data_IF_591844401940
#
_entry.id   IF_591844401940
#
_cell.length_a   1.000
_cell.length_b   1.000
_cell.length_c   1.000
_cell.angle_alpha   90.00
_cell.angle_beta   90.00
_cell.angle_gamma   90.00
#
_symmetry.space_group_name_H-M   'P 1'
#
loop_
_entity.id
_entity.type
_entity.pdbx_description
1 polymer ?
#
# COMPACT_ATOMS: atom_id res chain seq x y z
N UNK A 1 -26.77 -9.85 -41.04
CA UNK A 1 -26.59 -10.50 -39.42
C UNK A 1 -25.63 -11.60 -39.64
N UNK A 2 -23.91 -10.98 -39.55
CA UNK A 2 -22.87 -12.55 -39.11
C UNK A 2 -22.70 -12.79 -37.63
N UNK A 3 -23.20 -14.11 -37.36
CA UNK A 3 -22.68 -14.52 -36.35
C UNK A 3 -21.21 -14.33 -35.63
N UNK A 4 -20.87 -13.71 -34.98
CA UNK A 4 -19.58 -13.93 -34.55
C UNK A 4 -19.17 -14.60 -33.54
N UNK A 5 -18.59 -16.14 -33.77
CA UNK A 5 -18.39 -16.81 -32.69
C UNK A 5 -17.37 -16.26 -31.88
N UNK A 6 -17.82 -16.13 -30.37
CA UNK A 6 -16.59 -15.82 -29.41
C UNK A 6 -15.95 -17.18 -29.24
N UNK A 7 -14.56 -16.76 -29.91
CA UNK A 7 -13.66 -17.92 -29.57
C UNK A 7 -12.67 -17.63 -28.34
N UNK A 8 -13.67 -18.03 -27.00
CA UNK A 8 -12.66 -17.80 -25.67
C UNK A 8 -11.16 -18.78 -25.84
N UNK A 9 -10.41 -17.41 -25.55
CA UNK A 9 -8.74 -17.86 -25.66
C UNK A 9 -8.68 -18.05 -23.88
N UNK A 10 -8.91 -19.64 -23.98
CA UNK A 10 -8.57 -20.10 -22.75
C UNK A 10 -7.37 -20.11 -22.28
N UNK A 11 -5.98 -19.08 -22.28
CA UNK A 11 -4.57 -19.56 -22.42
C UNK A 11 -3.94 -18.23 -21.32
N UNK A 12 -4.26 -17.18 -20.90
CA UNK A 12 -3.75 -16.32 -20.23
C UNK A 12 -3.71 -16.25 -18.93
N UNK A 13 -4.59 -17.07 -18.09
CA UNK A 13 -4.44 -16.99 -16.98
C UNK A 13 -3.60 -17.79 -16.20
N UNK A 14 -2.75 -18.39 -16.77
CA UNK A 14 -1.89 -19.46 -16.00
C UNK A 14 -0.13 -18.53 -15.48
N UNK A 15 -0.28 -17.40 -16.01
CA UNK A 15 1.15 -16.71 -15.45
C UNK A 15 0.85 -15.93 -13.96
N UNK A 16 -0.05 -16.39 -12.94
CA UNK A 16 0.07 -15.84 -11.73
C UNK A 16 0.19 -16.67 -10.88
N UNK A 17 0.90 -17.48 -11.30
CA UNK A 17 1.72 -18.60 -10.43
C UNK A 17 3.10 -17.75 -9.88
N UNK A 18 3.08 -17.53 -8.22
CA UNK A 18 4.94 -16.88 -8.17
C UNK A 18 5.71 -17.67 -8.26
N UNK A 19 6.88 -17.55 -9.03
CA UNK A 19 7.85 -17.93 -9.09
C UNK A 19 8.34 -17.20 -7.40
N UNK A 20 8.49 -18.19 -6.81
CA UNK A 20 9.69 -18.06 -5.79
C UNK A 20 10.70 -17.56 -6.05
N UNK A 21 10.86 -16.49 -6.27
CA UNK A 21 12.09 -15.63 -6.71
C UNK A 21 12.54 -14.43 -5.53
N UNK A 22 13.14 -14.77 -4.52
CA UNK A 22 13.74 -14.21 -3.41
C UNK A 22 12.76 -14.45 -1.95
N UNK A 23 12.66 -15.63 -1.80
CA UNK A 23 11.78 -15.93 -0.32
C UNK A 23 13.29 -16.11 0.69
N UNK A 24 13.07 -14.50 1.45
CA UNK A 24 14.14 -14.52 2.51
C UNK A 24 13.22 -14.66 3.78
N UNK A 25 13.88 -15.64 5.03
CA UNK A 25 13.56 -16.47 6.11
C UNK A 25 13.64 -15.30 7.30
N UNK A 26 12.30 -14.17 7.35
CA UNK A 26 12.76 -13.59 8.47
C UNK A 26 12.98 -14.56 9.86
N UNK A 27 14.14 -14.07 10.47
CA UNK A 27 14.92 -14.31 11.92
C UNK A 27 13.45 -14.83 12.93
N UNK A 28 12.59 -14.03 12.78
CA UNK A 28 11.44 -14.22 13.17
C UNK A 28 10.48 -14.96 12.48
N UNK A 29 10.10 -16.27 13.14
CA UNK A 29 8.91 -17.31 11.95
C UNK A 29 7.78 -16.74 12.08
N UNK A 30 7.56 -15.99 11.31
CA UNK A 30 6.17 -16.36 10.42
C UNK A 30 5.57 -16.52 9.31
N UNK A 31 5.22 -17.86 9.18
CA UNK A 31 4.86 -17.97 8.22
C UNK A 31 4.32 -16.87 7.45
N UNK A 32 4.16 -16.93 6.22
CA UNK A 32 4.05 -15.97 5.32
C UNK A 32 2.57 -15.83 5.56
N UNK A 33 1.96 -14.71 5.70
CA UNK A 33 0.78 -14.74 6.56
C UNK A 33 -0.38 -14.27 5.45
N UNK A 34 -0.89 -15.00 4.45
CA UNK A 34 -2.00 -14.69 3.92
C UNK A 34 -2.62 -14.11 4.27
N UNK A 35 -3.27 -12.66 4.74
CA UNK A 35 -4.27 -12.25 5.39
C UNK A 35 -5.24 -11.75 4.08
N UNK A 36 -6.48 -11.86 4.46
CA UNK A 36 -7.65 -11.52 3.53
C UNK A 36 -8.07 -10.03 3.76
N UNK A 37 -7.77 -8.85 3.18
CA UNK A 37 -8.94 -7.13 3.24
C UNK A 37 -10.15 -7.25 2.61
N UNK A 38 -10.90 -6.57 3.41
CA UNK A 38 -12.09 -5.75 2.62
C UNK A 38 -11.84 -4.11 1.93
N UNK A 39 -12.18 -3.68 1.19
CA UNK A 39 -12.44 -2.23 0.80
C UNK A 39 -13.39 -1.72 0.46
N UNK A 40 -13.66 -0.31 0.84
CA UNK A 40 -14.60 0.20 0.20
C UNK A 40 -14.22 1.53 -0.30
N UNK A 41 -14.26 1.76 -1.77
CA UNK A 41 -14.27 3.53 -2.29
C UNK A 41 -14.96 3.82 -2.46
N UNK A 42 -15.21 5.42 -2.69
CA UNK A 42 -16.15 6.03 -2.40
C UNK A 42 -15.17 6.90 -3.80
N UNK A 43 -15.15 7.40 -4.69
CA UNK A 43 -14.93 8.14 -6.15
C UNK A 43 -15.91 9.45 -6.48
N UNK A 44 -15.68 10.53 -6.25
CA UNK A 44 -16.02 11.65 -7.06
C UNK A 44 -15.23 12.31 -7.69
N UNK A 45 -15.63 12.47 -9.17
CA UNK A 45 -15.02 12.92 -10.24
C UNK A 45 -15.40 14.57 -11.03
N UNK A 46 -15.37 15.07 -11.13
CA UNK A 46 -15.98 16.52 -11.80
C UNK A 46 -15.52 16.61 -13.42
N UNK A 47 -15.83 17.23 -14.33
CA UNK A 47 -14.82 17.74 -15.49
C UNK A 47 -15.34 19.00 -15.62
N UNK A 48 -14.74 19.68 -16.02
CA UNK A 48 -14.62 21.27 -16.77
C UNK A 48 -13.37 21.55 -17.44
N UNK A 49 -13.43 21.57 -18.88
CA UNK A 49 -12.73 21.40 -20.12
C UNK A 49 -11.87 20.55 -19.44
N UNK A 50 -10.03 21.16 -19.05
CA UNK A 50 -8.92 20.51 -18.96
C UNK A 50 -8.72 20.16 -17.20
N UNK A 51 -9.92 20.56 -16.71
CA UNK A 51 -9.34 19.79 -15.57
C UNK A 51 -10.63 19.08 -14.56
N UNK A 52 -10.49 18.04 -14.03
CA UNK A 52 -10.70 16.78 -13.55
C UNK A 52 -10.33 16.58 -11.94
N UNK A 53 -11.12 17.84 -11.46
CA UNK A 53 -11.16 18.03 -9.61
C UNK A 53 -11.82 16.19 -9.40
N UNK A 54 -11.34 16.14 -8.13
CA UNK A 54 -11.13 14.65 -7.45
C UNK A 54 -11.43 14.60 -6.23
N UNK A 55 -12.36 13.90 -5.41
CA UNK A 55 -12.54 13.67 -4.16
C UNK A 55 -13.01 11.94 -4.68
N UNK A 56 -12.00 11.57 -3.63
CA UNK A 56 -11.72 9.95 -3.15
C UNK A 56 -11.73 9.70 -1.66
N UNK A 57 -12.63 8.93 -1.14
CA UNK A 57 -12.41 8.31 0.08
C UNK A 57 -12.33 6.74 -0.14
N UNK A 58 -11.42 5.89 1.08
CA UNK A 58 -11.66 4.79 1.04
C UNK A 58 -11.12 4.01 2.66
N UNK A 59 -12.23 3.18 3.14
CA UNK A 59 -12.29 1.93 4.22
C UNK A 59 -11.72 0.92 3.68
N UNK A 60 -10.45 0.31 4.74
CA UNK A 60 -10.20 -0.74 4.20
C UNK A 60 -9.82 -1.48 5.86
N UNK A 61 -10.94 -2.91 6.20
CA UNK A 61 -11.40 -3.16 7.04
C UNK A 61 -10.43 -4.54 7.41
N UNK A 62 -9.79 -4.86 8.27
CA UNK A 62 -8.39 -6.23 8.46
C UNK A 62 -9.22 -6.88 8.87
N UNK A 63 -10.16 -8.31 8.80
CA UNK A 63 -10.58 -8.93 9.49
C UNK A 63 -9.69 -9.98 10.29
N UNK A 64 -8.12 -9.69 9.94
CA UNK A 64 -6.63 -10.71 10.89
C UNK A 64 -6.36 -9.88 11.71
N UNK A 65 -6.24 -10.62 12.91
CA UNK A 65 -5.60 -9.21 13.91
C UNK A 65 -4.02 -9.72 13.33
N UNK A 66 -3.31 -8.37 13.98
CA UNK A 66 -1.71 -8.02 13.24
C UNK A 66 -1.06 -8.55 13.88
N UNK A 67 -1.68 -9.41 15.47
CA UNK A 67 -0.53 -9.61 16.00
C UNK A 67 -0.98 -9.44 17.96
N UNK A 68 0.11 -9.73 18.67
CA UNK A 68 0.06 -8.91 20.14
C UNK A 68 0.07 -7.34 19.42
N UNK A 69 -0.30 -6.79 20.81
CA UNK A 69 -0.36 -5.60 20.58
C UNK A 69 -0.38 -4.75 22.11
N UNK A 70 1.05 -3.92 22.46
CA UNK A 70 0.72 -3.26 23.41
C UNK A 70 -0.12 -2.53 23.48
N UNK A 71 -1.45 -2.25 24.29
CA UNK A 71 -1.94 -0.90 24.97
C UNK A 71 -1.51 -0.43 25.73
N UNK A 72 -1.51 1.15 25.34
CA UNK A 72 -1.24 1.98 26.12
C UNK A 72 1.01 2.42 26.21
N UNK A 73 1.46 1.38 25.46
CA UNK A 73 2.87 1.77 25.81
C UNK A 73 3.30 1.20 26.99
N UNK A 74 2.94 0.45 27.58
CA UNK A 74 3.29 -0.34 29.17
C UNK A 74 4.64 -0.86 29.00
N UNK A 75 5.39 -1.20 29.82
CA UNK A 75 6.13 -2.23 30.25
C UNK A 75 5.84 -3.10 30.69
N UNK A 76 6.02 -4.20 30.03
CA UNK A 76 6.41 -5.59 30.48
C UNK A 76 4.75 -6.66 30.81
N UNK A 77 4.58 -7.75 29.97
CA UNK A 77 4.72 -8.76 30.43
C UNK A 77 3.48 -9.12 30.85
N UNK A 78 2.18 -8.54 31.19
CA UNK A 78 0.83 -9.46 31.69
C UNK A 78 0.40 -9.98 30.26
N UNK A 79 -0.29 -11.07 30.32
CA UNK A 79 -1.43 -11.94 28.93
C UNK A 79 -2.51 -10.96 28.69
N UNK A 80 -2.57 -9.85 29.57
CA UNK A 80 -3.56 -8.74 29.50
C UNK A 80 -3.28 -7.94 28.65
N UNK A 81 -2.19 -7.40 28.68
CA UNK A 81 -1.13 -5.99 27.72
C UNK A 81 -1.08 -6.56 26.77
N UNK A 82 -1.28 -7.60 25.70
CA UNK A 82 -1.64 -8.46 24.56
C UNK A 82 -2.56 -8.01 24.25
N UNK A 83 -3.27 -7.59 23.58
CA UNK A 83 -4.73 -7.43 22.48
C UNK A 83 -4.29 -7.32 21.18
N UNK A 84 -4.82 -8.46 20.75
CA UNK A 84 -4.99 -9.03 19.53
C UNK A 84 -5.91 -7.36 19.06
N UNK A 85 -5.03 -6.77 18.24
CA UNK A 85 -6.01 -5.69 17.37
C UNK A 85 -6.09 -5.81 15.65
N UNK A 86 -7.58 -5.32 15.51
CA UNK A 86 -7.46 -4.87 13.66
C UNK A 86 -7.34 -4.11 13.50
N UNK A 87 -6.57 -4.20 12.40
CA UNK A 87 -6.33 -1.94 11.52
C UNK A 87 -7.60 -1.71 10.61
N UNK A 88 -7.88 -0.68 11.00
CA UNK A 88 -9.04 0.12 10.15
C UNK A 88 -8.70 1.22 9.40
N UNK A 89 -7.62 0.99 8.32
CA UNK A 89 -7.33 2.38 7.73
C UNK A 89 -8.70 2.98 6.82
N UNK A 90 -8.44 4.67 7.27
CA UNK A 90 -9.33 4.67 6.35
C UNK A 90 -8.69 6.08 5.43
N UNK A 91 -8.70 6.21 4.08
CA UNK A 91 -8.56 7.68 3.88
C UNK A 91 -9.20 8.99 2.98
N UNK A 92 -9.16 10.20 3.18
CA UNK A 92 -9.99 10.68 2.35
C UNK A 92 -8.64 11.39 1.49
N UNK A 93 -8.79 11.88 0.13
CA UNK A 93 -7.95 12.41 -1.16
C UNK A 93 -8.58 13.49 -1.83
N UNK A 94 -8.51 14.86 -1.74
CA UNK A 94 -8.92 15.78 -2.64
C UNK A 94 -7.75 16.06 -3.79
N UNK A 95 -8.55 16.50 -4.73
CA UNK A 95 -7.02 17.17 -5.37
C UNK A 95 -7.70 17.54 -7.03
N UNK A 96 -6.82 17.44 -7.88
CA UNK A 96 -7.56 17.38 -9.39
C UNK A 96 -6.43 17.18 -10.63
N UNK A 97 -7.07 16.44 -11.39
CA UNK A 97 -6.07 16.48 -12.60
C UNK A 97 -6.31 17.58 -13.75
N UNK A 98 -5.14 17.95 -14.22
CA UNK A 98 -4.86 18.73 -15.74
C UNK A 98 -4.55 17.99 -16.60
N UNK A 99 -5.92 17.68 -17.99
CA UNK A 99 -5.15 17.41 -18.64
C UNK A 99 -3.95 18.46 -19.56
N UNK A 100 -3.07 18.09 -20.08
CA UNK A 100 -1.80 18.82 -20.91
C UNK A 100 -2.63 18.39 -22.68
N UNK A 101 -2.58 17.32 -22.77
CA UNK A 101 -2.98 16.88 -23.67
C UNK A 101 -4.11 15.53 -23.93
N UNK A 102 -4.43 15.14 -25.23
CA UNK A 102 -5.36 13.73 -24.61
C UNK A 102 -4.56 12.36 -24.15
N UNK A 103 -3.39 12.12 -24.13
CA UNK A 103 -2.31 11.49 -23.68
C UNK A 103 -1.57 11.62 -22.25
N UNK A 104 -1.83 13.19 -21.85
CA UNK A 104 -1.16 13.07 -21.19
C UNK A 104 -1.67 14.48 -19.64
N UNK A 105 -1.86 14.02 -18.64
CA UNK A 105 -2.56 14.46 -17.26
C UNK A 105 -1.52 14.58 -16.38
N UNK A 106 -1.13 15.94 -15.44
CA UNK A 106 -0.52 15.82 -14.34
C UNK A 106 -1.73 16.22 -13.13
N UNK A 107 -1.47 15.83 -11.93
CA UNK A 107 -2.32 16.14 -10.77
C UNK A 107 -1.48 16.07 -9.26
N UNK A 108 -2.04 17.22 -8.42
CA UNK A 108 -1.68 17.50 -7.58
C UNK A 108 -2.82 17.38 -6.30
N UNK A 109 -2.95 16.25 -5.53
CA UNK A 109 -3.69 15.85 -4.29
C UNK A 109 -2.84 15.95 -2.84
N UNK A 110 -3.81 16.23 -1.89
CA UNK A 110 -3.73 16.22 -0.17
C UNK A 110 -4.54 14.53 -0.32
N UNK A 111 -4.14 14.07 0.94
CA UNK A 111 -4.93 12.68 1.34
C UNK A 111 -4.12 13.43 2.85
N UNK A 112 -5.64 13.04 3.73
CA UNK A 112 -5.66 12.93 5.37
C UNK A 112 -5.91 10.95 5.12
N UNK A 113 -5.06 10.94 6.38
CA UNK A 113 -5.59 9.41 6.36
C UNK A 113 -5.75 8.87 7.71
N UNK A 114 -5.91 8.12 8.48
CA UNK A 114 -5.92 7.70 9.57
C UNK A 114 -5.81 5.62 9.66
N UNK A 115 -4.27 5.07 10.46
CA UNK A 115 -4.02 3.91 10.78
C UNK A 115 -3.58 3.32 9.70
N UNK A 116 -2.97 4.43 8.67
CA UNK A 116 -2.09 3.45 7.45
C UNK A 116 -1.19 2.71 8.47
N UNK A 117 -0.16 2.16 7.55
CA UNK A 117 1.10 0.97 8.15
C UNK A 117 2.02 1.28 7.48
N UNK A 118 2.95 2.03 8.81
CA UNK A 118 4.41 2.38 8.30
C UNK A 118 5.13 1.34 9.21
N UNK A 119 6.10 1.35 8.68
CA UNK A 119 7.38 0.52 8.67
C UNK A 119 7.82 0.52 10.07
N UNK A 120 7.53 1.62 10.40
CA UNK A 120 8.10 2.06 12.18
C UNK A 120 6.95 2.00 13.20
N UNK A 121 5.88 1.06 12.29
CA UNK A 121 4.65 0.32 13.37
C UNK A 121 4.92 -0.67 14.03
N UNK A 122 5.77 -1.69 13.06
CA UNK A 122 6.67 -3.21 13.69
C UNK A 122 7.55 -2.39 14.73
N UNK A 123 7.60 -2.87 16.26
CA UNK A 123 8.27 -2.22 17.45
C UNK A 123 8.71 -3.95 17.79
N UNK A 124 9.72 -3.36 18.70
CA UNK A 124 9.97 -4.30 19.68
C UNK A 124 10.17 -3.91 20.86
N UNK A 125 9.86 -4.51 21.83
CA UNK A 125 10.00 -4.38 23.63
C UNK A 125 11.79 -4.34 24.05
N UNK A 126 12.30 -5.00 23.16
CA UNK A 126 13.89 -5.97 23.78
C UNK A 126 13.65 -7.13 23.90
N UNK A 127 14.53 -7.63 24.68
CA UNK A 127 14.69 -8.97 24.55
C UNK A 127 13.74 -9.91 26.07
N UNK A 128 12.62 -10.30 26.04
CA UNK A 128 12.04 -11.30 26.90
C UNK A 128 12.88 -12.36 28.31
N UNK A 129 13.66 -12.95 26.92
CA UNK A 129 14.87 -13.90 27.57
C UNK A 129 15.80 -13.64 27.01
N UNK A 130 17.29 -14.34 27.12
CA UNK A 130 18.24 -14.38 26.17
C UNK A 130 17.84 -15.20 24.85
N UNK A 131 16.94 -15.55 24.49
CA UNK A 131 16.53 -16.18 23.48
C UNK A 131 15.73 -16.05 22.20
N UNK A 132 14.94 -14.55 23.03
CA UNK A 132 13.99 -14.19 22.02
C UNK A 132 13.58 -12.60 22.48
N UNK A 133 13.19 -12.00 20.43
CA UNK A 133 13.01 -10.60 20.73
C UNK A 133 11.72 -10.46 21.28
N UNK A 134 10.75 -9.44 21.95
CA UNK A 134 9.37 -9.15 21.97
C UNK A 134 9.15 -8.12 20.92
N UNK A 135 8.47 -8.59 19.58
CA UNK A 135 8.26 -8.00 18.54
C UNK A 135 6.37 -7.67 18.49
N UNK A 136 6.00 -6.41 18.37
CA UNK A 136 5.14 -6.29 18.27
C UNK A 136 4.45 -5.07 17.56
N UNK A 137 3.34 -5.00 17.05
CA UNK A 137 2.67 -4.19 16.35
C UNK A 137 1.76 -2.84 17.33
N UNK A 138 2.36 -1.52 17.16
CA UNK A 138 1.59 -0.40 17.36
C UNK A 138 0.34 -0.30 17.09
N UNK A 139 -0.62 -0.19 17.86
CA UNK A 139 -2.51 0.20 17.49
C UNK A 139 -1.96 1.65 16.81
N UNK A 140 -2.33 2.01 15.47
CA UNK A 140 -2.01 2.95 14.72
C UNK A 140 -3.54 3.83 14.40
N UNK A 141 -4.50 3.01 14.53
CA UNK A 141 -6.10 3.17 13.96
C UNK A 141 -6.23 4.66 13.92
N UNK A 142 -5.44 5.59 15.34
CA UNK A 142 -6.00 6.51 15.24
C UNK A 142 -5.02 7.77 15.34
N UNK A 143 -3.81 7.34 14.25
CA UNK A 143 -2.86 7.91 14.11
C UNK A 143 -3.17 9.05 13.27
N UNK A 144 -3.08 10.87 13.00
CA UNK A 144 -3.30 11.08 12.30
C UNK A 144 -2.41 10.99 10.74
N UNK A 145 -2.77 10.81 9.75
CA UNK A 145 -1.60 11.26 8.60
C UNK A 145 -2.26 11.86 7.46
N UNK A 146 -1.04 12.83 6.52
CA UNK A 146 -1.22 13.69 6.06
C UNK A 146 -0.37 13.31 4.67
N UNK A 147 -0.77 13.12 3.66
CA UNK A 147 0.20 13.20 1.93
C UNK A 147 -0.29 14.58 1.15
N UNK A 148 1.32 14.71 0.40
CA UNK A 148 0.88 15.85 -0.47
C UNK A 148 1.65 14.22 -1.61
N UNK A 149 0.68 14.29 -2.92
CA UNK A 149 0.65 13.74 -3.58
C UNK A 149 0.60 14.32 -5.35
N UNK A 150 1.82 13.84 -6.16
CA UNK A 150 2.29 14.63 -7.38
C UNK A 150 1.90 13.35 -8.08
N UNK A 151 1.13 13.37 -9.31
CA UNK A 151 0.85 12.90 -10.66
C UNK A 151 1.37 12.66 -11.70
N UNK A 152 1.75 12.20 -12.53
CA UNK A 152 2.05 12.03 -14.31
C UNK A 152 1.41 11.39 -14.82
N UNK A 153 0.22 10.91 -15.48
CA UNK A 153 -0.35 9.79 -15.92
C UNK A 153 -0.18 10.08 -17.69
N UNK A 154 0.48 9.25 -18.38
CA UNK A 154 0.33 9.37 -19.64
C UNK A 154 -1.01 7.74 -19.51
N UNK A 155 -1.21 8.29 -21.11
CA UNK A 155 -2.89 7.42 -21.65
C UNK A 155 -2.21 6.86 -23.16
N UNK A 156 -2.70 5.83 -23.75
CA UNK A 156 -2.52 5.38 -24.74
C UNK A 156 -3.21 4.49 -25.09
N UNK A 157 -4.53 4.50 -26.31
CA UNK A 157 -5.29 3.82 -26.73
C UNK A 157 -4.11 2.73 -27.84
N UNK A 158 -4.69 1.55 -27.36
CA UNK A 158 -4.16 0.22 -28.31
C UNK A 158 -4.69 -0.50 -29.57
N UNK A 159 -4.86 0.42 -30.34
CA UNK A 159 -6.33 0.43 -31.60
C UNK A 159 -5.36 -1.17 -32.40
N UNK A 160 -4.13 -2.00 -31.95
CA UNK A 160 -3.73 -3.46 -32.69
C UNK A 160 -4.25 -4.20 -31.99
N UNK A 161 -4.70 -3.95 -30.74
CA UNK A 161 -5.52 -5.16 -30.25
C UNK A 161 -7.16 -5.45 -30.69
N UNK A 162 -7.66 -6.81 -30.63
CA UNK A 162 -8.69 -6.70 -31.00
C UNK A 162 -9.38 -6.44 -30.14
N UNK A 163 -10.51 -6.01 -30.80
CA UNK A 163 -11.99 -5.36 -30.06
C UNK A 163 -11.44 -3.51 -29.99
N UNK A 164 -10.46 -3.07 -30.34
CA UNK A 164 -9.82 -1.56 -30.50
C UNK A 164 -10.42 -0.68 -29.09
N UNK A 165 -11.04 -1.13 -28.15
CA UNK A 165 -11.50 -0.33 -26.75
C UNK A 165 -10.17 -0.82 -25.53
N UNK A 166 -8.90 -1.00 -26.46
CA UNK A 166 -8.04 -1.08 -25.52
C UNK A 166 -7.19 0.44 -25.07
N UNK A 167 -6.93 0.74 -23.73
CA UNK A 167 -6.15 1.83 -23.29
C UNK A 167 -5.11 1.51 -22.01
N UNK A 168 -4.10 1.54 -22.76
CA UNK A 168 -2.71 1.71 -21.60
C UNK A 168 -2.71 2.69 -20.86
N UNK A 169 -2.25 2.94 -19.52
CA UNK A 169 -2.53 4.01 -18.59
C UNK A 169 -0.82 3.73 -17.96
N UNK A 170 -0.30 4.68 -18.11
CA UNK A 170 0.86 4.33 -16.73
C UNK A 170 0.91 6.02 -16.18
N UNK A 171 0.96 5.48 -14.85
CA UNK A 171 0.89 6.49 -13.77
C UNK A 171 2.39 6.50 -13.40
N UNK A 172 2.79 8.17 -12.52
CA UNK A 172 4.23 8.19 -12.16
C UNK A 172 3.66 9.01 -11.20
N UNK A 173 3.83 8.68 -9.87
CA UNK A 173 3.44 9.38 -8.36
C UNK A 173 4.26 9.75 -7.26
N UNK A 174 4.27 11.07 -6.72
CA UNK A 174 5.38 10.91 -5.66
C UNK A 174 4.41 10.60 -4.54
N UNK A 175 4.39 10.38 -3.69
CA UNK A 175 3.64 10.57 -2.28
C UNK A 175 4.71 11.05 -1.23
N UNK A 176 4.44 12.23 -1.05
CA UNK A 176 5.19 12.94 0.47
C UNK A 176 4.02 12.59 1.18
N UNK A 177 4.08 11.35 2.85
CA UNK A 177 3.47 10.90 3.88
C UNK A 177 4.73 12.02 5.13
N UNK A 178 3.85 12.39 6.18
CA UNK A 178 3.87 13.31 7.40
C UNK A 178 2.88 12.74 8.57
N UNK A 179 2.99 12.78 9.60
CA UNK A 179 2.78 12.39 10.67
C UNK A 179 3.52 13.02 11.93
N UNK A 180 2.57 12.97 12.56
CA UNK A 180 3.39 12.91 14.39
C UNK A 180 2.94 12.35 15.23
N UNK A 181 3.44 11.46 15.96
CA UNK A 181 2.83 10.04 17.06
C UNK A 181 3.91 10.45 18.32
N UNK A 182 3.16 10.70 19.82
CA UNK A 182 4.17 10.38 20.85
C UNK A 182 4.46 8.80 21.05
N UNK A 183 3.43 8.32 20.22
CA UNK A 183 4.05 7.20 20.45
C UNK A 183 5.63 6.50 19.89
N UNK A 184 6.12 7.03 19.62
CA UNK A 184 7.37 7.33 19.09
C UNK A 184 8.75 8.11 19.72
N UNK A 185 8.17 9.03 20.73
CA UNK A 185 9.12 9.99 21.29
C UNK A 185 9.51 9.56 22.59
N UNK A 186 9.28 8.32 23.24
CA UNK A 186 9.22 7.89 24.41
C UNK A 186 9.29 6.42 24.33
N UNK A 187 10.58 5.71 24.24
CA UNK A 187 10.22 4.25 24.17
C UNK A 187 11.49 3.61 24.78
N UNK A 188 10.78 2.67 25.61
CA UNK A 188 11.60 2.43 26.91
C UNK A 188 12.76 1.54 26.93
N UNK A 189 13.30 1.59 25.82
CA UNK A 189 14.66 0.74 25.56
C UNK A 189 15.34 1.15 24.27
N UNK A 190 14.99 2.89 23.86
CA UNK A 190 15.63 2.61 22.48
C UNK A 190 16.18 4.19 22.26
N UNK A 191 15.58 5.08 23.52
CA UNK A 191 16.08 6.67 23.56
C UNK A 191 14.69 7.87 22.59
N UNK A 192 15.25 8.71 22.94
CA UNK A 192 14.24 9.72 22.28
C UNK A 192 14.52 9.61 20.68
N UNK A 193 13.16 9.41 20.43
CA UNK A 193 12.72 9.72 18.88
C UNK A 193 12.43 10.85 18.53
N UNK A 194 12.06 11.38 17.49
CA UNK A 194 11.08 12.45 16.89
C UNK A 194 9.82 11.99 16.59
N UNK A 195 8.57 12.39 17.88
CA UNK A 195 7.31 11.96 17.16
C UNK A 195 6.91 12.39 15.57
N UNK A 196 8.07 13.48 15.37
CA UNK A 196 7.55 13.70 13.56
C UNK A 196 8.42 12.59 12.69
N UNK A 197 7.73 12.15 11.87
CA UNK A 197 7.93 11.14 10.22
C UNK A 197 7.50 11.55 9.22
N UNK A 198 8.21 11.58 8.25
CA UNK A 198 8.32 11.92 6.98
C UNK A 198 8.77 10.83 6.43
N UNK A 199 7.81 10.10 5.79
CA UNK A 199 8.19 9.23 4.13
C UNK A 199 7.84 9.55 3.02
N UNK A 200 8.76 9.32 2.17
CA UNK A 200 8.69 9.64 0.26
C UNK A 200 8.74 8.54 -0.03
N UNK A 201 7.45 8.55 -1.21
CA UNK A 201 7.28 6.95 -1.87
C UNK A 201 7.26 7.54 -3.23
N UNK A 202 8.20 6.77 -4.41
CA UNK A 202 7.53 6.74 -5.71
C UNK A 202 6.96 5.55 -6.35
N UNK A 203 5.82 5.58 -6.94
CA UNK A 203 4.93 4.83 -7.32
C UNK A 203 4.83 4.77 -8.68
N UNK A 204 5.00 3.88 -9.19
CA UNK A 204 5.10 3.53 -10.81
C UNK A 204 3.61 2.60 -10.89
N UNK A 205 2.98 3.02 -11.79
CA UNK A 205 1.70 2.17 -12.10
C UNK A 205 1.33 1.97 -13.48
N UNK A 206 2.10 0.61 -14.07
CA UNK A 206 1.50 0.51 -15.34
C UNK A 206 -0.42 -0.08 -15.27
N UNK A 207 -1.23 -0.01 -16.59
CA UNK A 207 -2.52 -0.32 -16.51
C UNK A 207 -3.09 -0.61 -17.35
N UNK A 208 -3.59 -1.79 -17.95
CA UNK A 208 -4.39 -2.14 -18.61
C UNK A 208 -5.87 -1.81 -18.97
N UNK A 209 -6.86 -1.07 -19.58
CA UNK A 209 -8.16 -1.41 -19.62
C UNK A 209 -8.89 -1.58 -20.65
N UNK A 210 -9.88 -2.45 -20.87
CA UNK A 210 -10.73 -2.56 -21.87
C UNK A 210 -12.34 -2.36 -21.88
N UNK A 211 -12.50 -1.66 -22.88
CA UNK A 211 -14.16 -0.85 -22.34
C UNK A 211 -15.19 -2.24 -23.52
N UNK A 212 -15.82 -2.60 -22.95
CA UNK A 212 -17.39 -3.06 -23.75
C UNK A 212 -17.84 -2.08 -23.47
N UNK A 213 -17.80 -1.90 -25.22
CA UNK A 213 -19.14 -0.55 -25.27
C UNK A 213 -20.37 -1.53 -25.90
N UNK A 214 -21.63 -0.74 -25.32
CA UNK A 214 -23.23 -0.98 -25.97
C UNK A 214 -23.33 0.30 -26.92
N UNK A 215 -23.00 0.13 -28.11
CA UNK A 215 -23.11 1.46 -29.12
C UNK A 215 -21.67 2.19 -28.98
N UNK A 216 -21.95 3.28 -28.45
CA UNK A 216 -21.11 4.10 -28.68
C UNK A 216 -20.93 4.92 -27.00
N UNK A 217 -21.68 3.71 -26.01
CA UNK A 217 -21.40 4.16 -24.83
C UNK A 217 -20.61 2.80 -23.90
N UNK A 218 -20.04 3.32 -22.86
CA UNK A 218 -19.35 2.58 -22.06
C UNK A 218 -20.09 1.44 -21.47
N UNK A 219 -20.25 -0.13 -21.26
CA UNK A 219 -21.48 -1.15 -20.57
C UNK A 219 -20.64 -1.45 -19.47
N UNK A 220 -19.33 -2.18 -19.71
CA UNK A 220 -18.69 -2.16 -18.77
C UNK A 220 -17.04 -2.00 -19.20
N UNK A 221 -16.34 -1.60 -17.43
CA UNK A 221 -14.62 -1.37 -17.92
C UNK A 221 -13.81 -2.47 -17.28
N UNK A 222 -12.94 -3.61 -18.27
CA UNK A 222 -12.43 -4.29 -16.97
C UNK A 222 -10.89 -3.29 -17.10
N UNK A 223 -10.34 -3.91 -16.05
CA UNK A 223 -9.11 -3.22 -15.89
C UNK A 223 -7.59 -4.24 -15.06
N UNK A 224 -6.82 -4.62 -15.41
CA UNK A 224 -5.89 -5.03 -14.96
C UNK A 224 -4.27 -3.72 -14.78
N UNK A 225 -3.87 -4.04 -13.53
CA UNK A 225 -3.11 -2.68 -12.93
C UNK A 225 -2.13 -3.27 -11.90
N UNK A 226 -0.91 -2.97 -12.05
CA UNK A 226 0.10 -3.38 -11.64
C UNK A 226 0.77 -1.90 -10.41
N UNK A 227 0.93 -1.98 -9.36
CA UNK A 227 1.89 -1.06 -8.31
C UNK A 227 2.88 -1.36 -7.87
N UNK A 228 4.08 -0.61 -8.58
CA UNK A 228 5.42 -0.97 -7.61
C UNK A 228 5.68 0.46 -6.77
N UNK A 229 5.74 0.27 -5.23
CA UNK A 229 6.12 1.67 -4.60
C UNK A 229 7.44 1.04 -4.08
N UNK A 230 8.52 1.97 -4.58
CA UNK A 230 9.88 2.46 -4.46
C UNK A 230 9.96 3.40 -3.25
N UNK A 231 10.57 3.33 -2.22
CA UNK A 231 11.22 4.19 -1.01
C UNK A 231 11.86 4.94 -1.81
N UNK A 232 11.73 6.71 -1.03
CA UNK A 232 13.28 7.22 -1.31
C UNK A 232 13.82 7.97 -0.42
N UNK A 233 13.50 8.12 0.89
CA UNK A 233 13.89 8.58 1.43
C UNK A 233 13.94 7.66 2.95
N UNK A 234 13.34 6.19 2.90
CA UNK A 234 12.93 5.30 4.16
C UNK A 234 13.52 3.66 3.91
N UNK A 235 13.42 3.02 4.65
CA UNK A 235 13.33 1.48 4.60
C UNK A 235 14.92 1.29 4.23
N UNK A 236 15.08 -0.41 4.17
CA UNK A 236 16.38 -0.93 3.64
C UNK A 236 16.48 -1.05 2.27
N UNK A 237 15.19 -1.15 1.67
CA UNK A 237 14.74 -2.03 0.47
C UNK A 237 13.91 -0.71 -0.60
N UNK A 238 14.31 -0.61 -1.55
CA UNK A 238 14.44 0.59 -3.12
C UNK A 238 12.73 0.22 -2.99
N UNK A 239 12.55 -1.48 -3.36
CA UNK A 239 10.87 -1.72 -3.63
C UNK A 239 10.33 -2.28 -1.98
N UNK A 240 9.14 -1.24 -1.58
CA UNK A 240 8.58 -1.82 -0.15
C UNK A 240 7.39 -2.12 -0.56
N UNK A 241 6.60 -1.73 -1.31
CA UNK A 241 5.76 -2.15 -1.67
C UNK A 241 5.07 -2.22 -2.94
N UNK A 242 4.42 -3.71 -3.49
CA UNK A 242 3.58 -4.12 -4.74
C UNK A 242 2.31 -4.42 -4.57
N UNK A 243 1.10 -4.25 -5.95
CA UNK A 243 0.02 -4.38 -6.05
C UNK A 243 -0.08 -5.33 -7.22
N UNK A 244 -0.85 -6.61 -7.53
CA UNK A 244 -1.35 -6.41 -8.63
C UNK A 244 -3.14 -6.54 -8.52
N UNK A 245 -3.89 -5.54 -9.59
CA UNK A 245 -5.33 -5.63 -9.37
C UNK A 245 -5.72 -6.13 -10.92
N UNK A 246 -6.90 -6.81 -10.31
CA UNK A 246 -7.64 -7.05 -11.29
C UNK A 246 -9.24 -6.84 -10.79
N UNK A 247 -9.81 -5.96 -11.84
CA UNK A 247 -11.41 -5.68 -11.25
C UNK A 247 -12.36 -5.57 -12.89
N UNK A 248 -13.43 -4.45 -12.32
CA UNK A 248 -14.24 -3.75 -13.72
C UNK A 248 -14.91 -3.13 -12.96
N UNK A 249 -15.62 -2.34 -13.82
CA UNK A 249 -16.70 -1.73 -13.38
C UNK A 249 -17.66 -1.52 -14.54
N UNK A 250 -19.18 -1.26 -13.97
CA UNK A 250 -20.62 -1.61 -15.03
C UNK A 250 -20.98 -0.07 -14.97
N UNK A 251 -21.02 0.23 -15.66
CA UNK A 251 -21.83 1.42 -15.81
C UNK A 251 -23.13 1.21 -15.58
N UNK A 252 -23.95 2.00 -14.79
CA UNK A 252 -24.89 2.05 -14.78
C UNK A 252 -25.36 3.29 -15.22
N UNK A 253 -25.07 4.43 -15.34
CA UNK A 253 -25.09 5.39 -16.31
C UNK A 253 -24.02 5.74 -16.78
N UNK A 254 -23.92 7.26 -17.78
CA UNK A 254 -22.98 7.33 -18.15
C UNK A 254 -21.66 8.34 -17.16
N UNK A 255 -22.53 8.77 -16.08
CA UNK A 255 -22.02 9.19 -14.82
C UNK A 255 -21.72 8.30 -13.85
N UNK A 256 -22.28 7.46 -13.82
CA UNK A 256 -22.33 5.93 -12.17
C UNK A 256 -22.14 4.93 -12.49
N UNK A 257 -20.83 4.60 -12.10
CA UNK A 257 -20.25 3.40 -12.34
C UNK A 257 -20.09 2.54 -10.70
N UNK A 258 -20.13 1.13 -10.97
CA UNK A 258 -20.04 0.36 -10.14
C UNK A 258 -19.00 -0.52 -10.20
N UNK A 259 -17.94 -0.65 -9.20
CA UNK A 259 -17.21 -1.95 -9.36
C UNK A 259 -16.81 -2.33 -8.41
N UNK A 260 -16.39 -4.03 -9.13
CA UNK A 260 -15.44 -4.76 -8.24
C UNK A 260 -13.82 -5.42 -8.43
N UNK A 261 -13.21 -5.25 -7.35
CA UNK A 261 -11.84 -5.36 -7.43
C UNK A 261 -11.15 -6.64 -6.61
N UNK A 262 -10.07 -7.29 -7.22
CA UNK A 262 -9.47 -8.28 -6.27
C UNK A 262 -7.87 -7.68 -6.54
N UNK A 263 -7.21 -7.83 -5.57
CA UNK A 263 -5.89 -7.44 -5.37
C UNK A 263 -5.19 -8.28 -4.65
N UNK A 264 -3.67 -7.98 -4.75
CA UNK A 264 -2.90 -9.31 -4.48
C UNK A 264 -2.04 -8.08 -3.51
N UNK A 265 -1.82 -8.00 -2.95
CA UNK A 265 -0.94 -6.97 -2.11
C UNK A 265 0.44 -7.51 -1.13
N UNK A 266 1.73 -7.00 -1.66
CA UNK A 266 3.03 -7.65 -0.96
C UNK A 266 3.79 -6.76 -0.15
N UNK A 267 3.87 -6.47 1.32
CA UNK A 267 4.72 -5.32 1.41
C UNK A 267 6.43 -6.06 1.99
N UNK A 268 7.09 -5.64 1.92
CA UNK A 268 8.61 -5.33 2.54
C UNK A 268 8.75 -4.80 3.50
N UNK A 269 8.26 -5.46 4.66
CA UNK A 269 8.58 -4.57 5.88
C UNK A 269 10.77 -4.45 5.67
N UNK A 270 11.10 -3.54 6.40
CA UNK A 270 12.87 -3.58 6.74
C UNK A 270 12.54 -2.84 8.72
N UNK A 271 13.91 -3.00 8.78
CA UNK A 271 14.18 -1.90 10.31
C UNK A 271 13.60 -0.69 10.15
N UNK A 272 13.24 -0.89 11.39
CA UNK A 272 12.52 0.68 11.74
C UNK A 272 13.71 1.71 12.09
N UNK A 273 13.15 2.78 11.63
CA UNK A 273 14.54 4.07 11.94
C UNK A 273 15.07 3.78 13.53
N UNK A 274 14.07 3.62 14.68
CA UNK A 274 14.44 3.12 16.13
C UNK A 274 15.64 2.49 15.66
N UNK A 275 15.30 1.16 15.40
CA UNK A 275 16.32 -0.08 15.43
C UNK A 275 17.57 0.66 15.09
N UNK A 276 17.52 1.73 13.83
CA UNK A 276 18.72 1.87 13.30
C UNK A 276 19.66 2.64 14.27
N UNK A 277 19.21 3.47 15.28
CA UNK A 277 19.51 4.62 15.93
C UNK A 277 20.18 3.85 17.32
N UNK A 278 19.47 2.76 18.01
CA UNK A 278 19.78 1.91 19.07
C UNK A 278 21.43 1.49 18.53
N UNK A 279 21.68 0.94 17.48
CA UNK A 279 23.08 0.48 16.96
C UNK A 279 24.45 2.00 17.65
N UNK A 280 25.08 0.76 18.20
CA UNK A 280 25.99 1.60 18.86
C UNK A 280 26.81 2.79 17.94
N UNK A 281 26.43 4.17 18.51
CA UNK A 281 26.87 5.54 17.90
C UNK A 281 28.73 4.76 18.01
N UNK A 282 28.60 5.35 15.66
CA UNK A 282 30.01 5.59 15.71
C UNK A 282 31.33 5.86 16.65
N UNK A 283 32.29 5.09 17.20
CA UNK A 283 32.96 4.69 18.29
C UNK A 283 32.52 4.15 19.33
N UNK A 284 31.25 3.80 19.72
CA UNK A 284 31.51 2.54 20.66
C UNK A 284 32.76 1.41 20.82
N UNK A 285 32.88 1.31 21.79
CA UNK A 285 34.34 0.09 21.48
C UNK A 285 33.54 -1.59 21.93
N UNK A 286 32.19 -0.83 22.00
CA UNK A 286 31.82 -2.62 22.08
C UNK A 286 30.78 -2.72 21.49
N UNK A 287 30.79 -3.40 20.72
CA UNK A 287 29.72 -3.33 19.52
C UNK A 287 28.56 -4.03 20.23
N UNK A 288 27.54 -3.97 19.96
CA UNK A 288 25.66 -4.29 20.42
C UNK A 288 25.74 -5.99 19.88
N UNK A 289 25.87 -7.15 20.68
CA UNK A 289 26.03 -8.34 20.14
C UNK A 289 24.23 -8.97 20.01
N UNK A 290 24.02 -9.41 18.92
CA UNK A 290 23.25 -10.29 18.73
C UNK A 290 22.35 -11.72 18.25
N UNK A 291 21.60 -12.31 18.52
CA UNK A 291 21.95 -13.84 18.21
C UNK A 291 21.50 -14.20 17.13
N UNK A 292 21.73 -15.21 16.03
CA UNK A 292 21.46 -15.18 14.89
C UNK A 292 20.43 -16.33 14.58
N UNK A 293 20.76 -17.02 16.14
CA UNK A 293 19.43 -18.22 16.56
C UNK A 293 19.13 -17.52 17.59
N UNK A 294 17.24 -18.04 17.58
CA UNK A 294 16.41 -17.97 18.59
C UNK A 294 16.92 -18.82 19.69
N UNK A 295 17.42 -18.13 20.65
CA UNK A 295 17.49 -19.01 22.22
C UNK A 295 19.13 -19.47 22.21
N UNK A 296 19.60 -18.59 21.31
CA UNK A 296 21.46 -18.92 21.41
C UNK A 296 22.25 -17.38 22.02
N UNK A 297 23.16 -17.52 22.48
CA UNK A 297 24.22 -16.77 22.75
C UNK A 297 24.22 -15.21 22.01
N UNK A 298 24.36 -13.97 22.06
CA UNK A 298 24.51 -12.93 21.46
C UNK A 298 25.79 -13.07 20.58
N UNK A 299 25.75 -13.65 19.77
CA UNK A 299 27.34 -14.03 19.27
C UNK A 299 27.53 -13.23 17.62
N UNK A 300 26.47 -12.31 16.95
CA UNK A 300 27.07 -11.61 15.56
C UNK A 300 26.41 -10.26 16.12
N UNK A 301 27.29 -9.22 15.88
CA UNK A 301 27.18 -7.88 15.90
C UNK A 301 25.90 -7.51 15.09
N UNK A 302 24.82 -6.61 16.09
CA UNK A 302 23.07 -6.12 15.39
C UNK A 302 23.70 -5.44 14.28
N UNK A 303 24.80 -4.63 13.97
CA UNK A 303 24.79 -4.05 13.33
C UNK A 303 24.81 -4.71 11.53
N UNK A 304 24.91 -5.86 11.48
CA UNK A 304 25.14 -7.14 10.47
C UNK A 304 23.78 -7.23 10.13
N UNK A 305 22.87 -7.04 11.16
CA UNK A 305 21.62 -8.14 10.68
C UNK A 305 20.50 -7.30 10.07
N UNK A 306 20.07 -7.46 9.02
CA UNK A 306 19.31 -6.90 8.28
C UNK A 306 17.38 -7.52 8.48
N UNK A 307 17.00 -7.10 8.73
CA UNK A 307 15.15 -7.59 9.39
C UNK A 307 14.51 -6.97 7.98
N UNK A 308 14.05 -8.11 7.38
CA UNK A 308 13.17 -8.34 6.24
C UNK A 308 12.24 -9.12 6.32
N UNK A 309 10.71 -8.51 7.19
CA UNK A 309 9.66 -8.85 7.00
C UNK A 309 8.84 -8.83 5.69
N UNK A 310 8.44 -10.28 5.39
CA UNK A 310 7.10 -10.11 4.23
C UNK A 310 6.07 -10.44 4.25
N UNK A 311 5.27 -9.51 4.08
CA UNK A 311 3.79 -9.65 4.22
C UNK A 311 3.11 -9.65 2.92
N UNK A 312 1.77 -10.81 2.82
CA UNK A 312 1.29 -10.77 1.98
C UNK A 312 -0.38 -10.45 2.17
N UNK A 313 -1.51 -10.13 1.32
CA UNK A 313 -2.78 -10.05 1.35
C UNK A 313 -3.45 -9.95 -0.03
N UNK A 314 -4.99 -11.11 0.31
CA UNK A 314 -5.33 -10.95 -1.00
C UNK A 314 -6.41 -9.60 -0.29
N UNK A 315 -6.79 -8.28 -1.35
CA UNK A 315 -7.84 -7.30 -0.99
C UNK A 315 -9.03 -7.52 -1.93
N UNK A 316 -10.05 -7.80 -1.14
CA UNK A 316 -11.42 -7.47 -2.15
C UNK A 316 -11.80 -5.70 -1.80
N UNK A 317 -12.14 -5.43 -3.01
CA UNK A 317 -12.85 -4.08 -3.30
C UNK A 317 -13.72 -4.14 -3.79
N UNK A 318 -14.84 -2.97 -3.00
CA UNK A 318 -16.35 -2.43 -3.67
C UNK A 318 -15.57 -0.84 -3.90
N UNK A 319 -15.59 -0.30 -5.56
CA UNK A 319 -15.34 0.99 -5.61
C UNK A 319 -17.14 1.42 -6.47
N UNK A 320 -17.41 2.68 -5.68
CA UNK A 320 -18.85 3.53 -6.48
C UNK A 320 -17.67 4.67 -6.96
N UNK A 321 -18.57 5.27 -8.22
CA UNK A 321 -18.11 5.86 -8.65
C UNK A 321 -19.03 6.54 -9.29
N UNK A 322 -19.45 8.31 -9.14
CA UNK A 322 -19.41 9.21 -9.73
C UNK A 322 -18.76 10.09 -10.64
N UNK A 323 -19.22 10.85 -11.87
CA UNK A 323 -18.79 11.39 -13.06
C UNK A 323 -19.27 12.41 -13.19
N UNK A 324 -19.33 13.72 -13.29
CA UNK A 324 -19.58 14.53 -13.67
C UNK A 324 -19.17 15.83 -14.78
N UNK A 325 -19.36 16.40 -15.97
CA UNK A 325 -19.06 16.79 -16.91
C UNK A 325 -20.12 18.07 -17.11
N UNK A 326 -19.18 19.16 -16.79
CA UNK A 326 -19.97 20.59 -17.01
C UNK A 326 -19.24 21.41 -17.65
N UNK A 327 -18.62 20.14 -18.75
CA UNK A 327 -18.04 20.83 -20.05
C UNK A 327 -19.09 21.76 -20.62
N UNK A 328 -19.23 22.93 -21.36
CA UNK A 328 -20.14 23.65 -21.88
C UNK A 328 -20.26 23.40 -23.37
N UNK A 329 -21.52 22.63 -23.98
CA UNK A 329 -21.68 22.55 -25.29
C UNK A 329 -21.46 24.02 -25.86
N UNK A 330 -20.37 23.91 -26.52
CA UNK A 330 -20.46 24.62 -27.57
C UNK A 330 -21.46 24.70 -28.88
#
# INVERSE_FOLDING_TARGET
>A
MSRGRLVFLPALLVWLAPTTIFSWASPVPQAARETTFYSGTLRAQARYDNWLPLLETNYRFENAAQGPSRVGGGNNTTPGAQKNYQQQPWHATLGTYFNLNPHLMIGGFYRYAQGERHRNDWVSAGWVNAAAWDWFWLNTNSRPEHAAIGDITWRQKLEFLPGENWVFELKNRIHYTWYSDSRYEERDNWGRHSANVAETKYVLRPGLQYFWLNGDKPFMTFFLQYEAHFALNFGTRSLVESWGYFGFFYHVSEEVAIGLNIARAQWWWSESDSLRNVRPAAGSTTPEMCSNDIGQAADTVCNTMKYVATQRALVVGLTAMIRLDFTPIE
#
